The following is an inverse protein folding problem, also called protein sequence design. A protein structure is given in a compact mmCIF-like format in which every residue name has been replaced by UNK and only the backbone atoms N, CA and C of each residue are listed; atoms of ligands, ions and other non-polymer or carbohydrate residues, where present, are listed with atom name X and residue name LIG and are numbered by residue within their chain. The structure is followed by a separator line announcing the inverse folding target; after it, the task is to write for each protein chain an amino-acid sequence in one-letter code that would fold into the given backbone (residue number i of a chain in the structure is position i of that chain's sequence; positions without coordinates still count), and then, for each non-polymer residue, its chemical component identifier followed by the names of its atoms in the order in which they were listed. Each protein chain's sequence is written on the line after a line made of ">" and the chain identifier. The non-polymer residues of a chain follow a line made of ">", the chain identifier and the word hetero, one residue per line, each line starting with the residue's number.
data_IF_591772306975
#
_entry.id   IF_591772306975
#
_cell.length_a   1.000
_cell.length_b   1.000
_cell.length_c   1.000
_cell.angle_alpha   90.00
_cell.angle_beta   90.00
_cell.angle_gamma   90.00
#
_symmetry.space_group_name_H-M   'P 1'
#
loop_
_entity.id
_entity.type
_entity.pdbx_description
1 polymer ?
#
# COMPACT_ATOMS: atom_id res chain seq x y z
N UNK A 1 -28.72 18.60 3.82
CA UNK A 1 -28.12 18.07 2.85
C UNK A 1 -28.62 17.20 1.54
N UNK A 2 -28.62 17.36 0.79
CA UNK A 2 -29.37 16.21 -0.73
C UNK A 2 -28.08 14.80 -0.36
N UNK A 3 -28.22 14.06 -0.02
CA UNK A 3 -27.40 12.78 -0.26
C UNK A 3 -27.28 12.24 -1.45
N UNK A 4 -27.44 12.87 -2.39
CA UNK A 4 -28.06 12.60 -4.18
C UNK A 4 -27.13 12.90 -4.67
N UNK A 5 -26.73 14.27 -4.13
CA UNK A 5 -25.85 15.48 -5.00
C UNK A 5 -26.91 16.46 -5.90
N UNK A 6 -26.23 17.11 -7.00
CA UNK A 6 -27.05 17.79 -7.59
C UNK A 6 -27.22 16.38 -8.79
N UNK A 7 -28.28 17.03 -9.86
CA UNK A 7 -28.78 16.52 -10.95
C UNK A 7 -27.37 16.22 -11.57
N UNK A 8 -27.22 14.82 -12.20
CA UNK A 8 -26.27 14.68 -13.72
C UNK A 8 -26.42 16.32 -14.85
N UNK A 9 -27.17 16.56 -14.82
CA UNK A 9 -27.96 18.01 -15.68
C UNK A 9 -26.79 19.10 -15.25
N UNK A 10 -26.22 19.08 -14.20
CA UNK A 10 -25.83 20.13 -13.57
C UNK A 10 -24.42 19.90 -13.86
N UNK A 11 -23.57 18.69 -14.12
CA UNK A 11 -22.69 18.56 -14.96
C UNK A 11 -22.74 18.84 -15.90
N UNK A 12 -23.35 18.40 -16.53
CA UNK A 12 -23.74 18.89 -18.25
C UNK A 12 -23.55 20.36 -18.35
N UNK A 13 -23.79 21.32 -17.82
CA UNK A 13 -23.66 22.89 -16.94
C UNK A 13 -22.57 23.46 -17.20
N UNK A 14 -22.22 22.53 -16.43
CA UNK A 14 -20.59 23.35 -15.69
C UNK A 14 -19.20 22.56 -16.45
N UNK A 15 -19.38 22.44 -17.47
CA UNK A 15 -18.36 21.70 -18.57
C UNK A 15 -17.16 22.86 -18.64
N UNK A 16 -17.71 24.39 -18.94
CA UNK A 16 -16.99 25.31 -18.33
C UNK A 16 -16.19 25.36 -17.67
N UNK A 17 -16.03 25.03 -16.71
CA UNK A 17 -15.66 24.50 -15.34
C UNK A 17 -14.34 23.81 -15.43
N UNK A 18 -14.61 23.03 -16.10
CA UNK A 18 -13.63 21.83 -16.78
C UNK A 18 -12.17 22.18 -16.42
N UNK A 19 -11.45 21.66 -15.41
CA UNK A 19 -9.52 22.06 -16.14
C UNK A 19 -9.02 21.54 -17.08
N UNK A 20 -8.38 22.70 -17.34
CA UNK A 20 -7.55 22.72 -18.77
C UNK A 20 -7.03 21.75 -18.98
N UNK A 21 -6.24 20.43 -17.98
CA UNK A 21 -5.60 19.11 -18.15
C UNK A 21 -6.89 18.00 -17.89
N UNK A 22 -7.68 18.34 -18.58
CA UNK A 22 -8.75 17.09 -18.67
C UNK A 22 -9.74 17.14 -19.43
N UNK A 23 -9.90 16.54 -20.01
CA UNK A 23 -11.04 16.34 -21.18
C UNK A 23 -12.61 16.62 -20.73
N UNK A 24 -13.44 16.82 -21.50
CA UNK A 24 -14.69 17.05 -21.28
C UNK A 24 -15.31 15.75 -21.08
N UNK A 25 -14.78 14.83 -21.70
CA UNK A 25 -15.15 13.35 -21.54
C UNK A 25 -15.14 12.70 -19.91
N UNK A 26 -13.56 12.83 -19.34
CA UNK A 26 -13.32 12.69 -18.08
C UNK A 26 -14.01 13.31 -17.35
N UNK A 27 -14.06 14.98 -17.55
CA UNK A 27 -14.76 15.69 -16.56
C UNK A 27 -16.24 15.27 -16.29
N UNK A 28 -17.16 14.58 -17.33
CA UNK A 28 -18.27 14.38 -17.15
C UNK A 28 -17.95 13.35 -16.23
N UNK A 29 -17.72 12.32 -17.01
CA UNK A 29 -17.04 11.09 -16.22
C UNK A 29 -16.96 11.01 -14.40
N UNK A 30 -16.05 11.77 -14.29
CA UNK A 30 -15.60 11.60 -13.00
C UNK A 30 -16.48 12.66 -11.86
N UNK A 31 -17.28 13.52 -12.70
CA UNK A 31 -17.97 14.47 -11.60
C UNK A 31 -19.41 13.66 -11.63
N UNK A 32 -19.69 12.72 -12.69
CA UNK A 32 -21.03 12.10 -12.05
C UNK A 32 -20.65 10.70 -11.53
N UNK A 33 -19.46 10.31 -11.28
CA UNK A 33 -19.03 9.31 -10.68
C UNK A 33 -19.98 9.11 -9.36
N UNK A 34 -19.79 10.23 -8.88
CA UNK A 34 -20.42 9.90 -7.37
C UNK A 34 -21.53 10.67 -6.84
N UNK A 35 -22.64 11.36 -8.33
CA UNK A 35 -23.88 11.27 -8.02
C UNK A 35 -25.17 10.13 -8.35
N UNK A 36 -25.40 10.54 -7.24
CA UNK A 36 -26.79 9.63 -7.47
C UNK A 36 -26.39 8.56 -6.05
N UNK A 37 -27.04 8.35 -5.01
CA UNK A 37 -26.32 7.75 -3.88
C UNK A 37 -26.31 6.00 -4.02
N UNK A 38 -27.30 5.73 -4.55
CA UNK A 38 -27.95 4.22 -4.64
C UNK A 38 -27.27 3.69 -6.34
N UNK A 39 -26.73 4.24 -6.66
CA UNK A 39 -26.11 4.11 -8.15
C UNK A 39 -24.41 4.16 -7.85
N UNK A 40 -23.34 4.87 -7.38
CA UNK A 40 -22.50 5.07 -7.23
C UNK A 40 -21.72 3.77 -7.36
N UNK A 41 -21.91 2.28 -7.09
CA UNK A 41 -21.04 1.24 -7.14
C UNK A 41 -21.34 1.41 -8.83
N UNK A 42 -22.58 1.21 -9.41
CA UNK A 42 -22.96 0.87 -10.75
C UNK A 42 -21.85 1.98 -11.72
N UNK A 43 -21.73 3.00 -11.03
CA UNK A 43 -21.01 3.83 -11.98
C UNK A 43 -19.69 3.83 -11.57
N UNK A 44 -18.82 3.45 -10.50
CA UNK A 44 -17.60 2.55 -10.79
C UNK A 44 -17.87 1.43 -11.28
N UNK A 45 -18.65 0.57 -11.72
CA UNK A 45 -18.78 -0.36 -12.52
C UNK A 45 -18.41 0.00 -13.95
N UNK A 46 -19.20 1.09 -14.17
CA UNK A 46 -19.23 1.75 -15.27
C UNK A 46 -17.77 1.98 -15.73
N UNK A 47 -17.38 2.69 -15.44
CA UNK A 47 -16.23 3.48 -15.39
C UNK A 47 -14.88 2.28 -15.30
N UNK A 48 -15.03 0.85 -15.00
CA UNK A 48 -14.42 0.17 -14.68
C UNK A 48 -14.58 -0.79 -16.11
N UNK A 49 -15.28 -0.69 -16.95
CA UNK A 49 -15.84 -1.48 -17.60
C UNK A 49 -15.48 -0.76 -19.14
N UNK A 50 -15.90 0.68 -19.24
CA UNK A 50 -16.02 1.56 -20.54
C UNK A 50 -14.98 2.75 -19.48
N UNK A 51 -13.80 2.87 -19.62
CA UNK A 51 -12.97 3.72 -18.80
C UNK A 51 -13.02 4.95 -19.54
N UNK A 52 -13.82 5.91 -19.18
CA UNK A 52 -12.98 7.47 -19.59
C UNK A 52 -12.89 8.73 -18.43
N UNK A 53 -12.41 7.75 -17.03
CA UNK A 53 -11.28 8.33 -16.35
C UNK A 53 -9.91 8.08 -16.43
N UNK A 54 -8.91 9.14 -16.01
CA UNK A 54 -7.61 8.75 -15.80
C UNK A 54 -7.34 8.16 -14.54
N UNK A 55 -6.87 6.97 -14.63
CA UNK A 55 -6.56 6.06 -13.25
C UNK A 55 -5.10 6.29 -13.21
N UNK A 56 -3.72 7.36 -13.95
CA UNK A 56 -3.37 7.68 -13.29
C UNK A 56 -3.12 9.18 -12.82
N UNK A 57 -4.51 9.81 -12.74
CA UNK A 57 -4.64 11.13 -12.05
C UNK A 57 -4.91 10.67 -9.97
N UNK A 58 -4.29 11.57 -9.46
CA UNK A 58 -5.15 11.32 -8.32
C UNK A 58 -6.24 11.64 -7.87
N UNK A 59 -6.66 12.75 -8.76
CA UNK A 59 -8.18 13.05 -8.50
C UNK A 59 -9.43 12.13 -8.95
N UNK A 60 -9.01 10.80 -9.84
CA UNK A 60 -9.72 9.40 -9.44
C UNK A 60 -9.81 8.67 -8.32
N UNK A 61 -8.82 8.69 -7.82
CA UNK A 61 -9.12 8.09 -6.25
C UNK A 61 -9.15 8.99 -5.60
N UNK A 62 -9.08 10.03 -5.30
CA UNK A 62 -10.24 11.08 -4.47
C UNK A 62 -11.43 10.89 -4.71
N UNK A 63 -12.22 10.72 -6.19
CA UNK A 63 -13.66 10.06 -6.06
C UNK A 63 -14.22 8.76 -5.65
N UNK A 64 -13.24 7.63 -6.22
CA UNK A 64 -13.26 6.59 -5.35
C UNK A 64 -13.46 6.78 -4.07
N UNK A 65 -12.33 7.14 -3.56
CA UNK A 65 -12.74 7.31 -1.87
C UNK A 65 -13.65 7.90 -1.43
N UNK A 66 -14.27 9.27 -1.77
CA UNK A 66 -15.34 9.70 -1.51
C UNK A 66 -16.49 8.93 -1.86
N UNK A 67 -17.28 8.22 -2.85
CA UNK A 67 -17.78 7.00 -2.92
C UNK A 67 -17.82 5.91 -1.81
N UNK A 68 -16.52 5.33 -1.83
CA UNK A 68 -16.23 4.08 -0.74
C UNK A 68 -17.03 4.48 0.98
N UNK A 69 -16.68 5.70 0.90
CA UNK A 69 -16.68 6.59 2.41
C UNK A 69 -18.01 6.88 2.69
N UNK A 70 -19.02 7.47 1.35
CA UNK A 70 -20.52 7.79 1.16
C UNK A 70 -21.51 6.70 1.53
N UNK A 71 -22.12 6.36 2.72
CA UNK A 71 -22.40 5.28 3.22
C UNK A 71 -24.23 5.91 3.18
N UNK A 72 -24.41 7.23 3.22
CA UNK A 72 -25.94 7.94 3.02
C UNK A 72 -26.75 7.27 4.39
N UNK A 73 -27.82 7.54 4.48
CA UNK A 73 -28.68 6.92 4.79
C UNK A 73 -28.78 5.98 5.68
N UNK A 74 -29.86 5.41 6.54
CA UNK A 74 -30.20 4.07 6.58
C UNK A 74 -31.16 3.30 5.99
N UNK A 75 -31.07 2.47 6.04
CA UNK A 75 -31.78 1.69 4.68
C UNK A 75 -32.62 0.22 5.92
N UNK A 76 -33.63 0.46 5.70
CA UNK A 76 -34.47 -0.83 6.05
C UNK A 76 -33.96 -2.37 5.63
N UNK A 77 -33.30 -3.08 7.03
CA UNK A 77 -32.88 -4.59 6.60
C UNK A 77 -31.51 -4.86 6.04
N UNK A 78 -31.09 -4.12 6.24
CA UNK A 78 -29.02 -4.09 6.34
C UNK A 78 -28.34 -2.87 6.67
N UNK A 79 -27.60 -3.37 7.18
CA UNK A 79 -26.46 -2.60 8.05
C UNK A 79 -25.42 -1.86 7.02
N UNK A 80 -25.71 -2.02 6.05
CA UNK A 80 -24.58 -1.27 4.57
C UNK A 80 -25.22 -0.04 4.17
N UNK A 81 -26.34 0.13 4.85
CA UNK A 81 -27.25 1.70 4.31
C UNK A 81 -27.43 1.52 3.19
N UNK A 82 -27.71 2.79 2.58
CA UNK A 82 -28.32 3.09 1.18
C UNK A 82 -27.40 3.21 -0.08
N UNK A 83 -26.12 3.96 0.52
CA UNK A 83 -24.86 4.19 -0.71
C UNK A 83 -24.27 2.49 -0.85
N UNK A 84 -24.37 1.33 0.07
CA UNK A 84 -23.70 0.23 -0.29
C UNK A 84 -24.86 -0.72 -0.06
N UNK A 85 -25.66 -0.71 -0.23
CA UNK A 85 -26.73 -1.91 0.03
C UNK A 85 -26.90 -2.77 -1.19
N UNK A 86 -26.24 -2.61 -2.35
CA UNK A 86 -25.97 -3.08 -3.98
C UNK A 86 -25.21 -4.09 -3.66
N UNK A 87 -23.81 -4.02 -2.66
CA UNK A 87 -22.62 -4.97 -2.16
C UNK A 87 -23.30 -6.31 -1.61
N UNK A 88 -25.00 -6.35 -1.34
CA UNK A 88 -25.13 -7.59 -0.59
C UNK A 88 -25.86 -8.27 -2.12
N UNK A 89 -25.78 -7.89 -3.12
CA UNK A 89 -25.61 -8.72 -3.87
C UNK A 89 -24.84 -8.87 -4.91
N UNK A 90 -24.73 -10.67 -4.85
CA UNK A 90 -23.36 -11.21 -4.82
C UNK A 90 -22.96 -11.25 -6.99
N UNK A 91 -24.11 -11.15 -7.89
CA UNK A 91 -24.00 -11.09 -8.83
C UNK A 91 -23.24 -9.96 -9.23
N UNK A 92 -23.69 -8.85 -9.00
CA UNK A 92 -23.05 -7.22 -9.29
C UNK A 92 -21.41 -7.37 -8.21
N UNK A 93 -21.67 -8.16 -7.22
CA UNK A 93 -20.13 -7.78 -6.42
C UNK A 93 -19.21 -8.72 -7.15
N UNK A 94 -19.11 -9.92 -7.45
CA UNK A 94 -18.61 -11.26 -8.51
C UNK A 94 -18.14 -10.41 -9.56
N UNK A 95 -19.37 -9.37 -10.46
CA UNK A 95 -18.98 -8.50 -11.68
C UNK A 95 -17.92 -7.44 -11.66
N UNK A 96 -18.03 -6.79 -10.27
CA UNK A 96 -17.34 -5.41 -9.89
C UNK A 96 -15.88 -6.24 -9.86
N UNK A 97 -15.65 -7.30 -9.10
CA UNK A 97 -14.20 -8.08 -8.37
C UNK A 97 -13.39 -8.39 -10.04
N UNK A 98 -14.60 -9.20 -11.50
CA UNK A 98 -13.57 -9.38 -12.69
C UNK A 98 -13.34 -8.24 -12.90
N UNK A 99 -14.81 -6.74 -13.24
CA UNK A 99 -13.97 -5.89 -14.13
C UNK A 99 -12.58 -5.20 -13.57
N UNK A 100 -12.88 -5.29 -11.81
CA UNK A 100 -11.07 -4.68 -11.63
C UNK A 100 -10.20 -5.40 -11.49
N UNK A 101 -10.34 -6.96 -11.85
CA UNK A 101 -8.87 -7.92 -12.37
C UNK A 101 -8.16 -7.11 -13.57
N UNK A 102 -9.49 -7.20 -14.34
CA UNK A 102 -9.23 -6.94 -15.42
C UNK A 102 -8.71 -5.35 -15.89
N UNK A 103 -9.02 -4.57 -14.68
CA UNK A 103 -8.34 -3.24 -15.06
C UNK A 103 -7.06 -3.42 -14.54
N UNK A 104 -6.91 -4.09 -13.33
CA UNK A 104 -5.63 -4.56 -12.53
C UNK A 104 -4.70 -4.81 -14.44
N UNK A 105 -4.96 -6.58 -15.00
CA UNK A 105 -4.41 -6.39 -15.82
C UNK A 105 -3.65 -5.34 -17.16
N UNK A 106 -5.00 -4.52 -17.44
CA UNK A 106 -4.72 -3.34 -17.93
C UNK A 106 -3.24 -2.79 -18.45
N UNK A 107 -3.90 -2.08 -16.47
CA UNK A 107 -2.57 -0.81 -15.61
C UNK A 107 -0.94 -1.48 -15.11
N UNK A 108 -1.01 -2.96 -15.02
CA UNK A 108 -0.10 -3.47 -14.17
C UNK A 108 1.34 -3.24 -15.33
N UNK A 109 1.13 -2.93 -16.28
CA UNK A 109 2.24 -3.27 -17.34
C UNK A 109 3.37 -1.36 -16.80
N UNK A 110 2.59 -0.49 -16.49
CA UNK A 110 2.54 1.03 -16.52
C UNK A 110 2.39 1.22 -15.38
N UNK A 111 4.01 1.50 -13.71
CA UNK A 111 4.06 2.06 -12.50
C UNK A 111 3.71 3.12 -12.41
N UNK A 112 3.16 3.94 -13.52
CA UNK A 112 2.77 5.62 -13.14
C UNK A 112 1.18 5.26 -12.86
N UNK A 113 0.79 4.42 -12.99
CA UNK A 113 -0.69 4.19 -12.77
C UNK A 113 -0.97 3.85 -11.22
N UNK A 114 -0.28 4.19 -10.56
CA UNK A 114 -0.35 3.58 -9.14
C UNK A 114 -1.56 4.10 -8.33
N UNK A 115 -1.94 5.23 -8.94
CA UNK A 115 -3.01 5.97 -8.00
C UNK A 115 -4.25 4.92 -8.55
N UNK A 116 -4.38 4.36 -9.86
CA UNK A 116 -5.29 3.17 -10.73
C UNK A 116 -5.09 2.52 -9.34
N UNK A 117 -4.17 1.91 -8.95
CA UNK A 117 -3.60 0.48 -8.00
C UNK A 117 -4.59 0.65 -6.83
N UNK A 118 -3.86 1.79 -5.90
CA UNK A 118 -4.77 2.30 -5.24
C UNK A 118 -6.14 1.98 -4.92
N UNK A 119 -6.71 2.92 -5.77
CA UNK A 119 -8.34 2.89 -6.09
C UNK A 119 -8.38 1.20 -6.30
N UNK A 120 -8.17 0.76 -7.04
CA UNK A 120 -8.35 -0.47 -7.18
C UNK A 120 -8.46 -1.63 -5.62
N UNK A 121 -7.22 -1.24 -4.90
CA UNK A 121 -6.99 -2.14 -3.51
C UNK A 121 -8.16 -1.60 -2.47
N UNK A 122 -8.72 -0.52 -2.69
CA UNK A 122 -9.77 0.60 -1.76
C UNK A 122 -10.88 -0.09 -2.27
N UNK A 123 -11.19 0.00 -3.32
CA UNK A 123 -12.45 -0.93 -3.90
C UNK A 123 -12.96 -1.90 -3.44
N UNK A 124 -11.38 -3.34 -3.70
CA UNK A 124 -11.74 -4.55 -2.74
C UNK A 124 -11.54 -4.69 -1.52
N UNK A 125 -11.07 -3.56 -0.47
CA UNK A 125 -11.16 -3.65 0.96
C UNK A 125 -11.99 -3.26 1.47
N UNK A 126 -12.96 -2.41 0.50
CA UNK A 126 -14.05 -1.56 1.02
C UNK A 126 -15.59 -3.21 0.59
N UNK A 127 -15.45 -3.72 -0.44
CA UNK A 127 -16.11 -4.76 -1.06
C UNK A 127 -15.92 -5.85 0.08
N UNK A 128 -14.88 -6.14 0.39
CA UNK A 128 -14.38 -7.26 1.61
C UNK A 128 -14.55 -6.86 3.03
N UNK A 129 -14.85 -5.84 3.51
CA UNK A 129 -15.66 -5.31 4.88
C UNK A 129 -17.06 -5.32 4.72
N UNK A 130 -17.76 -5.47 3.64
CA UNK A 130 -19.02 -4.81 4.12
C UNK A 130 -19.99 -6.35 3.03
N UNK A 131 -19.03 -7.36 2.61
CA UNK A 131 -20.07 -8.16 1.91
C UNK A 131 -20.39 -9.28 2.89
N UNK A 132 -21.22 -10.11 2.98
CA UNK A 132 -21.73 -11.09 3.81
C UNK A 132 -21.67 -12.66 3.11
N UNK A 133 -20.97 -12.87 2.06
CA UNK A 133 -20.59 -13.97 1.50
C UNK A 133 -19.04 -14.08 1.16
N UNK A 134 -19.82 -15.50 1.77
CA UNK A 134 -17.39 -16.21 2.31
C UNK A 134 -17.09 -16.18 1.15
N UNK A 135 -18.42 -16.72 -0.71
CA UNK A 135 -17.89 -16.54 -1.29
C UNK A 135 -16.75 -15.04 -2.26
N UNK A 136 -17.60 -14.42 -2.34
CA UNK A 136 -17.09 -12.86 -2.39
C UNK A 136 -15.86 -12.53 -1.71
N UNK A 137 -15.80 -13.16 -0.62
CA UNK A 137 -14.50 -12.32 0.56
C UNK A 137 -13.05 -13.33 0.14
N UNK A 138 -14.15 -14.76 -0.24
CA UNK A 138 -12.39 -15.38 -0.94
C UNK A 138 -11.99 -14.58 -1.97
N UNK A 139 -12.75 -14.33 -3.04
CA UNK A 139 -12.36 -13.80 -4.65
C UNK A 139 -12.04 -12.01 -4.07
N UNK A 140 -12.27 -11.29 -2.52
CA UNK A 140 -11.54 -10.31 -2.90
C UNK A 140 -10.43 -10.47 -2.11
N UNK A 141 -10.12 -11.79 -1.40
CA UNK A 141 -8.70 -12.05 -0.62
C UNK A 141 -7.40 -12.42 -1.76
N UNK A 142 -7.75 -13.28 -2.68
CA UNK A 142 -7.50 -13.62 -3.81
C UNK A 142 -6.86 -12.17 -5.21
N UNK A 143 -7.72 -11.10 -5.06
CA UNK A 143 -7.72 -10.04 -5.91
C UNK A 143 -6.70 -8.95 -5.31
N UNK A 144 -6.80 -9.19 -3.71
CA UNK A 144 -5.79 -8.71 -2.93
C UNK A 144 -4.57 -8.63 -2.97
N UNK A 145 -4.35 -10.37 -3.39
CA UNK A 145 -2.99 -10.84 -3.82
C UNK A 145 -2.48 -10.78 -4.89
N UNK A 146 -3.43 -10.84 -5.79
CA UNK A 146 -3.14 -10.42 -7.49
C UNK A 146 -2.42 -8.85 -7.27
N UNK A 147 -3.33 -7.77 -6.47
CA UNK A 147 -2.79 -6.42 -6.79
C UNK A 147 -1.65 -6.26 -6.26
N UNK A 148 -1.21 -7.10 -4.70
CA UNK A 148 -0.11 -6.99 -4.18
C UNK A 148 1.13 -7.65 -4.66
N UNK A 149 0.97 -8.63 -5.56
CA UNK A 149 2.08 -8.85 -5.92
C UNK A 149 2.29 -7.55 -7.80
N UNK A 150 1.77 -7.37 -8.06
CA UNK A 150 1.95 -6.30 -9.14
C UNK A 150 2.50 -4.89 -8.44
N UNK A 151 2.05 -4.40 -7.45
CA UNK A 151 2.18 -3.16 -6.76
C UNK A 151 3.80 -3.45 -6.24
N UNK A 152 4.21 -4.86 -5.31
CA UNK A 152 5.74 -4.86 -4.89
C UNK A 152 6.38 -5.33 -6.27
N UNK A 153 6.11 -5.50 -7.43
CA UNK A 153 6.65 -5.97 -8.84
C UNK A 153 7.10 -4.18 -8.92
N UNK A 154 6.10 -3.26 -8.69
CA UNK A 154 6.85 -2.45 -9.21
C UNK A 154 7.53 -1.45 -8.23
N UNK A 155 7.74 -1.49 -7.09
CA UNK A 155 8.73 -1.30 -6.19
C UNK A 155 9.97 -1.76 -6.31
N UNK A 156 10.29 -3.06 -6.78
CA UNK A 156 11.66 -3.63 -7.28
C UNK A 156 11.72 -3.08 -8.65
N UNK A 157 10.80 -2.65 -9.55
CA UNK A 157 11.12 -2.17 -10.92
C UNK A 157 12.15 -0.76 -10.54
N UNK A 158 11.05 0.19 -9.65
CA UNK A 158 11.51 1.56 -9.88
C UNK A 158 12.73 1.38 -8.61
N UNK A 159 12.85 0.55 -7.66
CA UNK A 159 14.24 0.72 -6.65
C UNK A 159 15.60 0.43 -7.80
N UNK A 160 15.66 -0.58 -8.76
CA UNK A 160 15.87 -1.06 -9.25
C UNK A 160 16.95 0.10 -10.18
N UNK A 161 15.64 0.54 -11.14
CA UNK A 161 15.80 1.81 -12.00
C UNK A 161 16.86 2.89 -11.06
N UNK A 162 15.96 3.21 -9.56
CA UNK A 162 16.97 4.17 -8.93
C UNK A 162 18.45 4.10 -8.94
N UNK A 163 18.89 2.91 -8.33
CA UNK A 163 19.99 2.10 -8.60
C UNK A 163 21.06 2.24 -9.41
N UNK A 164 20.29 2.14 -10.80
CA UNK A 164 20.87 2.71 -12.14
C UNK A 164 21.11 3.65 -12.64
N UNK A 165 20.41 4.78 -11.71
CA UNK A 165 20.62 6.25 -12.46
C UNK A 165 21.61 6.77 -11.58
N UNK A 166 22.39 7.82 -12.54
CA UNK A 166 23.62 8.89 -11.93
C UNK A 166 22.78 9.86 -11.53
N UNK A 167 21.72 10.12 -12.29
CA UNK A 167 21.53 11.80 -11.77
C UNK A 167 20.60 11.78 -10.25
N UNK A 168 21.70 12.24 -9.28
CA UNK A 168 20.93 12.58 -8.20
C UNK A 168 19.65 12.77 -7.83
N UNK A 169 19.25 13.98 -8.37
CA UNK A 169 17.67 14.69 -8.21
C UNK A 169 16.61 13.26 -9.29
N UNK A 170 16.97 12.89 -10.51
CA UNK A 170 16.07 11.61 -10.82
C UNK A 170 16.16 10.35 -9.68
N UNK A 171 17.41 10.39 -9.33
CA UNK A 171 17.36 9.06 -8.05
C UNK A 171 16.52 8.85 -6.93
N UNK A 172 16.57 11.00 -6.25
CA UNK A 172 15.65 11.02 -5.27
C UNK A 172 14.23 11.01 -5.42
N UNK A 173 14.01 11.14 -6.60
CA UNK A 173 12.99 11.26 -7.05
C UNK A 173 12.01 9.49 -7.20
N UNK A 174 12.90 8.64 -7.99
CA UNK A 174 12.62 7.40 -7.69
C UNK A 174 12.27 6.95 -6.75
N UNK A 175 13.29 7.34 -5.53
CA UNK A 175 13.19 6.35 -4.50
C UNK A 175 11.78 7.02 -3.69
N UNK A 176 11.38 8.36 -3.90
CA UNK A 176 10.32 8.98 -3.64
C UNK A 176 8.95 7.82 -3.92
N UNK A 177 9.03 7.87 -5.21
CA UNK A 177 8.21 6.90 -6.21
C UNK A 177 7.95 5.42 -5.42
N UNK A 178 9.20 4.72 -5.11
CA UNK A 178 8.84 3.61 -4.66
C UNK A 178 8.67 3.31 -3.13
N UNK A 179 8.89 4.71 -2.21
CA UNK A 179 8.18 4.54 -1.22
C UNK A 179 6.52 4.69 -1.12
N UNK A 180 5.91 5.53 -2.10
CA UNK A 180 4.71 6.09 -2.54
C UNK A 180 3.87 4.25 -3.09
N UNK A 181 5.09 3.47 -3.84
CA UNK A 181 4.38 2.37 -4.15
C UNK A 181 4.41 1.59 -3.44
N UNK A 182 5.45 1.43 -2.44
CA UNK A 182 5.83 0.41 -1.44
C UNK A 182 4.47 0.72 -0.34
N UNK A 183 4.01 1.85 0.22
CA UNK A 183 2.80 2.35 0.91
C UNK A 183 1.16 1.98 0.32
N UNK A 184 1.29 1.77 -1.13
CA UNK A 184 -0.12 1.30 -2.16
C UNK A 184 0.29 -0.01 -1.53
N UNK A 185 1.18 -0.46 -1.79
CA UNK A 185 1.47 -2.00 -1.63
C UNK A 185 1.03 -2.34 -0.28
N UNK A 186 1.16 -1.83 0.53
CA UNK A 186 1.04 -2.38 2.29
C UNK A 186 -0.63 -2.21 2.47
N UNK A 187 -1.41 -1.49 1.98
CA UNK A 187 -2.88 -1.34 2.14
C UNK A 187 -3.58 -2.50 1.93
N UNK A 188 -2.98 -3.33 0.73
CA UNK A 188 -3.65 -4.65 0.54
C UNK A 188 -3.96 -5.65 1.82
N UNK A 189 -3.14 -5.59 2.93
CA UNK A 189 -2.93 -6.04 3.79
C UNK A 189 -3.83 -5.01 5.34
N UNK A 190 -4.42 -4.06 4.56
CA UNK A 190 -5.27 -3.19 5.68
C UNK A 190 -6.72 -3.62 5.85
N UNK A 191 -7.09 -4.78 6.49
CA UNK A 191 -8.19 -5.66 6.12
C UNK A 191 -8.60 -5.42 7.48
N UNK A 192 -10.19 -5.86 7.70
CA UNK A 192 -10.31 -5.71 9.03
C UNK A 192 -9.60 -7.06 9.92
N UNK A 193 -9.70 -8.22 9.48
CA UNK A 193 -9.00 -9.26 9.88
C UNK A 193 -7.66 -9.36 9.12
N UNK A 194 -6.82 -9.07 9.83
CA UNK A 194 -5.89 -9.05 8.98
C UNK A 194 -4.66 -10.68 9.19
N UNK A 195 -4.86 -11.53 10.31
CA UNK A 195 -4.34 -12.52 10.07
C UNK A 195 -4.22 -13.38 8.85
N UNK A 196 -5.52 -13.34 8.37
CA UNK A 196 -5.80 -14.27 6.90
C UNK A 196 -4.32 -13.63 5.78
N UNK A 197 -4.37 -12.53 6.17
CA UNK A 197 -3.21 -11.67 5.00
C UNK A 197 -1.67 -12.16 4.68
N UNK A 198 -1.20 -12.33 6.09
CA UNK A 198 0.33 -13.48 6.62
C UNK A 198 -0.14 -14.29 6.76
N UNK A 199 -0.63 -15.47 5.91
CA UNK A 199 -0.83 -16.49 6.31
C UNK A 199 0.54 -17.29 5.71
N UNK A 200 1.03 -16.79 4.26
CA UNK A 200 1.99 -17.69 3.39
C UNK A 200 3.05 -16.46 3.83
N UNK A 201 3.89 -17.48 3.93
CA UNK A 201 5.93 -16.75 4.51
C UNK A 201 5.97 -15.82 3.09
N UNK A 202 5.88 -15.80 1.80
CA UNK A 202 5.79 -14.88 0.95
C UNK A 202 4.97 -13.52 1.18
N UNK A 203 4.16 -13.57 1.82
CA UNK A 203 3.28 -12.35 1.65
C UNK A 203 3.70 -11.92 3.01
N UNK A 204 4.24 -12.43 4.21
CA UNK A 204 5.07 -11.80 5.60
C UNK A 204 6.54 -11.23 4.67
N UNK A 205 7.19 -11.85 3.69
CA UNK A 205 8.34 -11.49 3.25
C UNK A 205 8.14 -9.64 2.80
N UNK A 206 6.85 -9.76 1.53
CA UNK A 206 6.69 -9.28 0.77
C UNK A 206 5.92 -7.76 1.48
N UNK A 207 5.63 -7.89 2.63
CA UNK A 207 5.20 -6.81 4.05
C UNK A 207 6.58 -6.31 4.19
N UNK A 208 7.24 -7.04 5.13
CA UNK A 208 8.17 -6.67 5.66
C UNK A 208 9.47 -5.84 4.76
N UNK A 209 9.53 -6.38 3.35
CA UNK A 209 10.39 -5.41 2.45
C UNK A 209 9.87 -4.06 1.90
N UNK A 210 8.80 -4.43 2.07
CA UNK A 210 7.74 -2.67 1.68
C UNK A 210 8.13 -1.56 3.38
N UNK A 211 7.63 -2.62 4.44
CA UNK A 211 8.27 -1.72 5.53
C UNK A 211 10.17 -1.33 6.06
N UNK A 212 10.76 -1.93 5.16
CA UNK A 212 11.87 -1.55 5.24
C UNK A 212 12.01 -0.49 4.26
N UNK A 213 11.76 -0.58 3.04
CA UNK A 213 11.52 0.87 1.85
C UNK A 213 11.15 1.84 2.37
N UNK A 214 9.65 1.60 3.29
CA UNK A 214 9.02 3.28 3.87
C UNK A 214 10.18 3.80 5.16
N UNK A 215 10.64 3.05 5.83
CA UNK A 215 11.39 3.10 6.66
C UNK A 215 12.90 3.31 5.87
N UNK A 216 13.62 3.26 5.11
CA UNK A 216 14.34 3.84 4.37
C UNK A 216 14.50 5.04 3.58
N UNK A 217 13.18 5.10 2.86
CA UNK A 217 13.13 6.69 2.30
C UNK A 217 12.18 7.28 3.00
N UNK A 218 12.32 7.31 3.96
CA UNK A 218 11.07 8.37 4.68
C UNK A 218 11.20 9.74 4.54
N UNK A 219 12.61 10.15 4.43
CA UNK A 219 12.91 11.63 4.31
C UNK A 219 12.23 11.85 3.06
N UNK A 220 12.13 11.09 1.98
CA UNK A 220 12.17 11.26 0.51
C UNK A 220 10.77 11.98 0.61
N UNK A 221 9.74 11.55 1.87
CA UNK A 221 8.51 11.78 1.41
C UNK A 221 8.00 13.82 2.19
N UNK A 222 9.21 13.87 2.77
CA UNK A 222 9.16 15.01 3.73
C UNK A 222 8.68 16.05 1.93
N UNK A 223 9.35 15.77 0.62
CA UNK A 223 9.41 16.29 -0.23
C UNK A 223 8.11 16.22 -1.09
N UNK A 224 7.26 15.25 -1.43
CA UNK A 224 5.96 15.38 -1.66
C UNK A 224 4.87 16.13 -1.05
N UNK A 225 4.36 17.09 -1.40
CA UNK A 225 3.25 17.82 -0.64
C UNK A 225 1.96 17.43 -1.45
N UNK A 226 1.66 16.30 -0.54
CA UNK A 226 0.09 15.57 -1.13
C UNK A 226 -0.49 15.09 0.36
N UNK A 227 -1.86 15.33 0.21
CA UNK A 227 -2.70 15.09 1.38
C UNK A 227 -2.78 13.42 1.69
N UNK A 228 -2.55 12.70 0.73
CA UNK A 228 -3.23 11.07 0.20
C UNK A 228 -1.89 10.42 0.76
N UNK A 229 -0.68 10.66 0.62
CA UNK A 229 0.89 10.24 0.99
C UNK A 229 0.87 10.13 2.28
N UNK A 230 0.57 11.36 2.94
CA UNK A 230 0.36 10.87 4.50
C UNK A 230 -0.63 10.46 4.69
N UNK A 231 -2.11 10.70 4.47
CA UNK A 231 -2.39 9.36 4.84
C UNK A 231 -2.60 8.13 5.27
N UNK A 232 -1.62 7.54 3.77
CA UNK A 232 -1.05 6.93 3.09
C UNK A 232 0.17 6.73 4.57
N UNK A 233 0.73 7.50 4.74
CA UNK A 233 2.11 6.81 5.66
C UNK A 233 1.32 6.87 7.20
N UNK A 234 0.39 7.49 7.55
CA UNK A 234 -0.18 7.13 8.78
C UNK A 234 -1.03 6.03 9.03
N UNK A 235 -1.75 5.32 7.34
CA UNK A 235 -2.67 4.10 7.67
C UNK A 235 -1.44 3.22 7.81
N UNK A 236 -0.22 2.97 7.31
CA UNK A 236 0.75 2.34 7.33
C UNK A 236 1.43 1.89 8.86
N UNK A 237 1.61 3.72 9.03
CA UNK A 237 1.55 3.01 10.90
C UNK A 237 0.76 2.57 11.92
N UNK A 238 -0.76 2.45 11.75
CA UNK A 238 -1.57 2.38 12.13
C UNK A 238 -1.47 0.69 11.69
N UNK A 239 -1.53 0.06 10.61
CA UNK A 239 -1.02 -1.04 9.86
C UNK A 239 -0.18 -2.07 10.77
N UNK A 240 1.32 -1.74 10.92
CA UNK A 240 2.20 -1.99 11.62
C UNK A 240 1.91 -2.51 12.85
N UNK A 241 1.19 -0.99 13.57
CA UNK A 241 0.58 -1.68 15.04
C UNK A 241 -0.55 -3.14 15.13
N UNK A 242 -1.13 -2.64 14.02
CA UNK A 242 -2.22 -4.16 14.40
C UNK A 242 -1.81 -5.30 14.20
N UNK A 243 -0.71 -5.00 13.15
CA UNK A 243 -0.14 -6.53 12.63
C UNK A 243 1.23 -7.04 13.09
N UNK A 244 1.84 -6.30 14.49
CA UNK A 244 3.34 -6.49 15.02
C UNK A 244 3.17 -8.41 15.82
N UNK A 245 1.82 -7.94 16.62
CA UNK A 245 1.83 -9.20 17.38
C UNK A 245 1.17 -10.40 16.23
N UNK A 246 0.91 -10.17 15.13
CA UNK A 246 0.42 -11.22 14.69
C UNK A 246 1.56 -11.87 13.68
N UNK A 247 2.51 -11.15 13.40
CA UNK A 247 3.81 -11.27 12.91
C UNK A 247 4.94 -11.54 13.84
N UNK A 248 4.79 -11.30 14.71
CA UNK A 248 5.91 -11.99 15.82
C UNK A 248 5.41 -13.31 16.04
N UNK A 249 4.12 -13.47 16.24
CA UNK A 249 3.78 -15.22 16.59
C UNK A 249 4.05 -15.87 15.03
N UNK A 250 3.64 -15.14 14.04
CA UNK A 250 4.20 -16.38 13.13
C UNK A 250 5.52 -16.32 13.00
N UNK A 251 6.42 -15.48 13.01
CA UNK A 251 7.61 -15.67 13.01
C UNK A 251 8.66 -16.25 13.61
N UNK A 252 7.85 -16.13 15.16
CA UNK A 252 8.92 -16.43 15.88
C UNK A 252 8.27 -18.11 16.72
N UNK A 253 7.16 -18.37 16.81
CA UNK A 253 6.28 -19.12 17.95
C UNK A 253 5.89 -20.65 16.20
N UNK A 254 5.50 -19.53 14.85
CA UNK A 254 5.12 -20.87 13.73
C UNK A 254 6.79 -20.54 12.86
N UNK A 255 7.73 -20.21 13.34
CA UNK A 255 8.77 -20.47 12.88
C UNK A 255 8.40 -20.06 10.92
N UNK A 256 8.08 -19.37 10.32
CA UNK A 256 7.77 -18.94 9.57
C UNK A 256 8.85 -18.11 8.71
N UNK A 257 9.38 -18.50 7.55
CA UNK A 257 10.45 -17.92 6.99
C UNK A 257 10.84 -16.54 6.28
N UNK A 258 9.29 -15.64 6.60
CA UNK A 258 9.11 -14.36 5.76
C UNK A 258 10.08 -13.34 6.06
N UNK A 259 10.68 -13.48 7.25
CA UNK A 259 11.67 -12.09 8.08
C UNK A 259 12.71 -12.86 7.00
N UNK A 260 13.16 -13.75 7.15
CA UNK A 260 14.45 -14.29 6.70
C UNK A 260 14.74 -14.01 5.16
N UNK A 261 13.64 -14.34 4.03
CA UNK A 261 13.30 -13.69 2.60
C UNK A 261 13.53 -12.24 2.83
N UNK A 262 12.74 -11.56 3.77
CA UNK A 262 13.10 -10.19 3.40
C UNK A 262 14.18 -9.87 3.96
N UNK A 263 15.05 -10.36 4.13
CA UNK A 263 16.44 -9.82 4.74
C UNK A 263 17.32 -10.35 3.82
N UNK A 264 17.13 -11.88 2.96
CA UNK A 264 18.08 -12.21 2.27
C UNK A 264 17.99 -11.28 0.82
N UNK A 265 16.36 -10.91 0.50
CA UNK A 265 16.11 -9.79 -0.72
C UNK A 265 17.04 -8.09 -0.27
N UNK A 266 17.00 -8.12 0.72
CA UNK A 266 17.66 -6.81 0.88
C UNK A 266 19.62 -7.12 1.00
N UNK A 267 19.91 -7.87 1.53
CA UNK A 267 21.34 -7.86 1.93
C UNK A 267 21.81 -9.72 1.58
N UNK A 268 22.54 -10.27 0.39
CA UNK A 268 22.78 -11.62 -0.17
C UNK A 268 24.11 -11.62 0.58
N UNK A 269 24.45 -11.12 1.38
CA UNK A 269 25.31 -12.20 2.49
C UNK A 269 24.77 -12.40 3.92
N UNK A 270 23.28 -12.31 4.06
CA UNK A 270 22.80 -12.83 5.00
C UNK A 270 22.57 -14.64 4.20
N UNK A 271 23.31 -15.18 6.10
CA UNK A 271 22.98 -16.60 6.08
C UNK A 271 21.51 -16.82 6.55
N UNK A 272 20.77 -17.86 6.13
CA UNK A 272 19.47 -18.06 6.33
C UNK A 272 19.60 -18.95 8.21
N UNK A 273 18.85 -17.83 9.21
CA UNK A 273 19.06 -18.51 10.48
C UNK A 273 17.66 -18.90 11.01
N UNK A 274 16.77 -18.65 10.32
CA UNK A 274 15.40 -19.04 11.19
C UNK A 274 15.32 -19.09 12.16
N UNK A 275 15.81 -18.39 13.02
CA UNK A 275 15.89 -18.29 14.96
C UNK A 275 15.84 -16.94 15.47
N UNK A 276 14.82 -16.80 14.89
CA UNK A 276 14.19 -15.10 15.46
C UNK A 276 13.57 -15.56 16.78
N UNK A 277 13.87 -14.77 17.90
CA UNK A 277 13.04 -14.41 19.33
C UNK A 277 12.61 -13.17 19.51
N UNK A 278 11.80 -13.11 20.46
CA UNK A 278 11.35 -11.74 20.80
C UNK A 278 12.31 -10.97 21.55
N UNK A 279 12.52 -9.89 21.79
CA UNK A 279 13.71 -9.08 22.92
C UNK A 279 13.33 -9.50 24.35
N UNK A 280 11.76 -9.11 24.59
CA UNK A 280 10.79 -9.98 26.10
C UNK A 280 10.11 -10.44 25.32
N UNK A 281 9.53 -11.10 26.60
CA UNK A 281 7.83 -11.36 26.18
C UNK A 281 6.51 -9.74 25.91
N UNK A 282 7.40 -8.92 26.77
CA UNK A 282 6.41 -7.81 26.84
C UNK A 282 6.57 -6.37 25.56
N UNK A 283 7.79 -7.01 24.82
CA UNK A 283 8.30 -6.18 23.42
C UNK A 283 7.78 -7.36 22.73
N UNK A 284 7.02 -7.32 21.85
CA UNK A 284 6.58 -8.17 20.75
C UNK A 284 7.03 -7.58 19.61
N UNK A 285 7.07 -5.97 19.36
CA UNK A 285 7.77 -5.74 18.47
C UNK A 285 9.06 -6.09 18.01
N UNK A 286 10.00 -5.64 18.37
CA UNK A 286 11.59 -5.86 18.21
C UNK A 286 12.22 -7.44 18.71
N UNK A 287 12.59 -8.23 17.44
CA UNK A 287 12.88 -9.32 16.63
C UNK A 287 14.39 -8.98 17.02
N UNK A 288 14.93 -10.23 17.47
CA UNK A 288 16.54 -10.78 17.61
C UNK A 288 16.77 -11.56 16.87
N UNK A 289 17.97 -11.94 16.07
CA UNK A 289 18.60 -13.55 15.71
C UNK A 289 20.22 -13.46 16.19
N UNK A 290 21.10 -14.50 16.53
CA UNK A 290 22.41 -14.08 16.32
C UNK A 290 22.88 -14.95 15.16
N UNK A 291 24.07 -14.88 14.12
CA UNK A 291 24.56 -15.41 13.36
C UNK A 291 26.10 -15.14 13.26
N UNK A 292 26.70 -16.23 12.30
CA UNK A 292 27.86 -16.19 12.32
C UNK A 292 28.56 -15.57 11.73
N UNK A 293 29.21 -14.62 12.07
CA UNK A 293 29.59 -13.73 10.15
C UNK A 293 30.79 -14.57 9.14
N UNK A 294 30.58 -14.33 8.25
CA UNK A 294 31.54 -14.81 7.17
C UNK A 294 32.66 -15.08 6.90
N UNK A 295 33.77 -13.65 7.70
CA UNK A 295 34.99 -13.77 7.92
C UNK A 295 35.61 -13.64 9.32
N UNK A 296 36.06 -14.53 9.33
CA UNK A 296 37.36 -14.57 10.49
C UNK A 296 37.00 -13.59 11.96
N UNK A 297 36.49 -13.31 12.25
CA UNK A 297 35.76 -12.45 13.57
C UNK A 297 34.97 -13.86 14.17
N UNK A 298 35.48 -14.30 15.04
CA UNK A 298 35.00 -14.98 16.10
C UNK A 298 33.76 -14.81 16.55
N UNK A 299 33.05 -13.95 17.12
CA UNK A 299 32.20 -12.95 17.49
C UNK A 299 30.56 -13.35 15.77
N UNK A 300 29.72 -14.01 16.86
CA UNK A 300 28.25 -13.75 16.56
C UNK A 300 27.62 -12.57 16.18
N UNK A 301 27.40 -11.84 15.20
CA UNK A 301 26.53 -10.65 15.05
C UNK A 301 25.52 -10.51 15.16
N UNK A 302 24.95 -9.58 15.84
CA UNK A 302 23.57 -9.43 16.25
C UNK A 302 22.75 -8.46 15.31
N UNK A 303 21.51 -9.48 14.88
CA UNK A 303 20.48 -8.65 14.06
C UNK A 303 19.08 -8.34 14.84
N UNK A 304 18.45 -7.02 15.02
CA UNK A 304 17.47 -6.25 15.22
C UNK A 304 16.50 -6.09 14.08
N UNK A 305 14.81 -6.32 14.45
CA UNK A 305 13.95 -6.01 13.51
C UNK A 305 12.83 -5.43 13.76
N UNK A 306 12.90 -4.48 13.42
CA UNK A 306 11.77 -3.76 14.06
C UNK A 306 10.04 -3.82 13.31
N UNK A 307 9.26 -4.50 13.84
CA UNK A 307 8.00 -4.90 13.36
C UNK A 307 7.01 -3.45 13.27
N UNK A 308 7.37 -2.47 13.97
CA UNK A 308 6.78 -1.08 13.94
C UNK A 308 7.32 -0.12 12.83
N UNK A 309 8.41 -0.09 12.83
CA UNK A 309 9.00 0.54 11.70
C UNK A 309 9.48 0.34 10.32
N UNK A 310 9.92 -1.25 10.56
CA UNK A 310 10.60 -2.00 9.35
C UNK A 310 11.92 -1.79 9.63
N UNK A 311 12.56 -1.10 10.46
CA UNK A 311 14.35 -0.43 10.35
C UNK A 311 15.02 -2.18 11.00
N UNK A 312 16.42 -2.61 10.28
CA UNK A 312 16.84 -3.26 10.19
C UNK A 312 18.61 -3.13 10.83
N UNK A 313 18.83 -3.98 12.40
CA UNK A 313 20.21 -3.33 12.87
C UNK A 313 21.50 -4.46 12.61
N UNK A 314 22.46 -4.30 12.74
CA UNK A 314 23.52 -5.20 12.78
C UNK A 314 24.16 -4.94 13.80
N UNK A 315 24.59 -5.52 15.17
CA UNK A 315 25.32 -4.72 16.02
C UNK A 315 24.52 -3.44 16.44
N UNK A 316 23.51 -2.98 16.85
CA UNK A 316 23.21 -1.67 17.05
C UNK A 316 23.01 -0.68 16.43
N UNK A 317 23.59 -1.13 14.20
CA UNK A 317 23.76 -0.15 13.81
C UNK A 317 22.68 -0.25 12.38
N UNK A 318 22.68 0.90 12.03
CA UNK A 318 21.50 0.70 10.39
C UNK A 318 22.14 -0.32 9.48
N UNK A 319 22.11 -0.77 8.73
CA UNK A 319 22.31 -1.60 7.51
C UNK A 319 23.02 -1.10 6.51
N UNK A 320 21.82 0.07 6.09
CA UNK A 320 22.47 1.21 4.84
C UNK A 320 22.72 2.03 5.13
N UNK A 321 22.80 2.95 6.06
CA UNK A 321 22.99 4.10 7.02
C UNK A 321 24.18 4.23 7.63
N UNK A 322 24.88 5.18 7.55
CA UNK A 322 25.62 5.58 8.75
C UNK A 322 25.24 6.16 9.72
N UNK A 323 25.82 6.19 11.36
CA UNK A 323 25.31 6.38 12.26
C UNK A 323 25.10 7.81 12.26
N UNK A 324 23.66 8.21 13.27
CA UNK A 324 23.28 9.96 12.87
C UNK A 324 23.85 10.61 13.77
N UNK A 325 24.80 10.35 14.50
CA UNK A 325 26.49 11.43 14.60
C UNK A 325 26.67 11.65 13.51
N UNK A 326 27.34 10.47 12.38
CA UNK A 326 28.03 10.99 11.08
C UNK A 326 27.07 11.34 10.51
N UNK A 327 26.07 11.42 10.10
CA UNK A 327 25.57 12.14 8.93
C UNK A 327 24.93 13.13 9.33
N UNK A 328 24.20 13.29 11.15
CA UNK A 328 24.28 15.19 11.60
C UNK A 328 25.62 16.15 11.47
N UNK A 329 27.15 15.24 11.11
CA UNK A 329 27.76 16.49 11.53
C UNK A 329 28.14 17.05 9.63
N UNK A 330 28.52 18.55 10.50
CA UNK A 330 28.62 19.55 8.99
C UNK A 330 29.34 19.15 8.23
N UNK A 331 30.43 18.80 7.99
CA UNK A 331 31.47 18.42 7.41
C UNK A 331 31.26 17.03 6.68
N UNK A 332 29.87 16.12 7.30
CA UNK A 332 29.72 15.04 6.57
C UNK A 332 28.31 15.60 5.54
N UNK A 333 27.79 16.65 5.82
CA UNK A 333 26.36 17.39 5.26
C UNK A 333 27.03 18.37 3.92
N UNK A 334 28.23 19.03 4.27
CA UNK A 334 29.04 19.46 2.92
C UNK A 334 29.40 18.73 2.67
N UNK A 335 30.37 17.14 2.50
CA UNK A 335 30.68 17.00 1.86
C UNK A 335 29.71 15.61 0.79
N UNK A 336 28.90 15.14 1.29
CA UNK A 336 27.85 14.11 0.38
C UNK A 336 26.36 14.65 0.63
N UNK A 337 25.78 15.82 1.18
CA UNK A 337 24.66 16.40 1.50
C UNK A 337 24.28 15.27 2.12
N UNK A 338 23.00 15.77 2.93
CA UNK A 338 22.06 15.08 3.72
C UNK A 338 21.90 13.64 3.13
N UNK A 339 22.34 12.56 4.00
CA UNK A 339 22.33 11.32 4.42
C UNK A 339 20.31 11.10 3.68
N UNK A 340 20.31 10.33 2.83
CA UNK A 340 18.52 10.24 2.99
C UNK A 340 18.68 8.67 3.83
#
# INVERSE_FOLDING_TARGET
>A
MNPHGPSPNTVIATQCDAPADMSLEEYKALATMPLGLEIQWQNILLELSMPSVDMKKIETTIFVLQIINQAGPSKTGTTLRQGHAILCDEVFTVEVLSRIEETMERIQQNWETIHGINSLIRLVLRILSLSPSLKVCAMCLQCLNNLRRSAFHWVNLVRTKASETIDDTHKTNLIAKSVHIALVCTETFNAETIAPMFAISADVSIFLQCCSVIWNGRNSLITESGSLLHILYHQWQVLCYRSHVILAERIVECKNPGLDLAIDAAWPAYDKTSKWSRVSNDVTYCLFTRFAGQTGSSEDMLLHYNLLTGELLVDGLPLARLPSEYESHPTYRSLFGKSQ
#
